data_IF_577612772661
#
_entry.id   IF_577612772661
#
_cell.length_a   1.000
_cell.length_b   1.000
_cell.length_c   1.000
_cell.angle_alpha   90.00
_cell.angle_beta   90.00
_cell.angle_gamma   90.00
#
_symmetry.space_group_name_H-M   'P 1'
#
loop_
_entity.id
_entity.type
_entity.pdbx_description
1 polymer ?
#
# COMPACT_ATOMS: atom_id res chain seq x y z
N UNK A 1 -25.40 27.93 -62.42
CA UNK A 1 -24.73 27.89 -61.23
C UNK A 1 -25.59 27.14 -60.60
N UNK A 2 -24.85 25.64 -59.84
CA UNK A 2 -25.04 25.04 -58.56
C UNK A 2 -24.49 25.94 -57.62
N UNK A 3 -25.00 25.46 -56.47
CA UNK A 3 -24.76 25.40 -55.17
C UNK A 3 -25.98 24.91 -53.91
N UNK A 4 -26.16 23.82 -54.27
CA UNK A 4 -25.73 22.25 -53.21
C UNK A 4 -25.86 23.02 -51.44
N UNK A 5 -27.24 22.74 -51.33
CA UNK A 5 -27.39 22.02 -49.91
C UNK A 5 -26.50 21.61 -48.93
N UNK A 6 -25.81 21.70 -48.39
CA UNK A 6 -25.20 21.34 -47.34
C UNK A 6 -25.16 22.20 -46.27
N UNK A 7 -25.63 21.62 -45.21
CA UNK A 7 -25.18 22.10 -43.73
C UNK A 7 -26.52 21.96 -42.56
N UNK A 8 -26.34 20.38 -42.60
CA UNK A 8 -27.32 20.20 -41.35
C UNK A 8 -26.35 18.53 -40.76
N UNK A 9 -25.31 18.79 -40.38
CA UNK A 9 -24.49 17.25 -39.52
C UNK A 9 -23.79 18.31 -39.08
N UNK A 10 -23.67 19.30 -38.01
CA UNK A 10 -22.84 19.78 -37.21
C UNK A 10 -23.15 19.93 -35.93
N UNK A 11 -23.97 19.88 -35.28
CA UNK A 11 -24.64 20.04 -34.12
C UNK A 11 -24.66 19.01 -32.73
N UNK A 12 -24.46 17.32 -33.59
CA UNK A 12 -24.69 16.43 -33.13
C UNK A 12 -23.49 15.57 -32.21
N UNK A 13 -21.84 15.99 -33.01
CA UNK A 13 -21.27 15.69 -32.13
C UNK A 13 -20.59 16.32 -31.16
N UNK A 14 -20.61 17.85 -31.19
CA UNK A 14 -20.33 18.66 -29.98
C UNK A 14 -21.05 18.70 -29.09
N UNK A 15 -22.71 17.94 -28.91
CA UNK A 15 -22.95 17.38 -27.65
C UNK A 15 -22.63 16.45 -26.51
N UNK A 16 -22.67 15.84 -27.60
CA UNK A 16 -21.33 14.46 -26.84
C UNK A 16 -20.39 14.42 -26.12
N UNK A 17 -18.91 15.30 -27.43
CA UNK A 17 -17.58 16.19 -26.53
C UNK A 17 -17.88 16.90 -25.80
N UNK A 18 -18.87 17.81 -25.39
CA UNK A 18 -18.50 18.65 -24.13
C UNK A 18 -19.49 18.21 -22.90
N UNK A 19 -20.22 16.91 -23.03
CA UNK A 19 -21.23 16.46 -21.55
C UNK A 19 -19.70 15.91 -20.72
N UNK A 20 -18.61 15.39 -21.52
CA UNK A 20 -17.56 14.53 -20.94
C UNK A 20 -16.40 15.81 -20.42
N UNK A 21 -16.66 17.10 -20.54
CA UNK A 21 -15.78 18.06 -20.36
C UNK A 21 -16.74 18.81 -18.88
N UNK A 22 -17.95 18.38 -18.65
CA UNK A 22 -18.53 19.18 -17.29
C UNK A 22 -18.78 18.56 -16.45
N UNK A 23 -18.38 16.86 -16.96
CA UNK A 23 -18.05 15.91 -15.53
C UNK A 23 -16.97 15.40 -15.18
N UNK A 24 -15.70 15.89 -16.40
CA UNK A 24 -14.42 15.26 -16.26
C UNK A 24 -13.34 15.01 -14.86
N UNK A 25 -14.03 13.89 -14.00
CA UNK A 25 -12.89 13.44 -13.43
C UNK A 25 -11.59 13.27 -14.26
N UNK A 26 -10.90 14.10 -14.00
CA UNK A 26 -9.62 13.71 -14.86
C UNK A 26 -8.76 12.21 -14.11
N UNK A 27 -8.98 11.21 -14.88
CA UNK A 27 -8.42 9.74 -14.22
C UNK A 27 -7.15 10.45 -13.30
N UNK A 28 -7.25 9.53 -12.14
CA UNK A 28 -5.44 10.38 -11.92
C UNK A 28 -5.10 8.76 -11.12
N UNK A 29 -3.61 8.81 -11.76
CA UNK A 29 -2.97 7.50 -11.39
C UNK A 29 -2.91 7.46 -9.38
N UNK A 30 -2.91 6.45 -8.94
CA UNK A 30 -3.21 6.03 -7.65
C UNK A 30 -1.56 5.76 -7.36
N UNK A 31 -1.39 7.04 -6.05
CA UNK A 31 0.00 6.92 -5.39
C UNK A 31 -0.54 6.54 -4.40
N UNK A 32 0.23 5.42 -4.00
CA UNK A 32 0.47 4.27 -2.22
C UNK A 32 1.92 5.32 -2.04
N UNK A 33 1.64 4.92 -0.46
CA UNK A 33 3.11 4.89 0.16
C UNK A 33 2.97 4.06 1.41
N UNK A 34 4.09 3.25 1.33
CA UNK A 34 4.28 2.56 2.76
C UNK A 34 5.76 2.92 3.11
N UNK A 35 5.29 3.29 4.64
CA UNK A 35 6.49 3.63 5.42
C UNK A 35 6.79 2.46 6.56
N UNK A 36 7.88 2.85 7.13
CA UNK A 36 8.38 1.86 8.81
C UNK A 36 8.90 2.99 9.32
N UNK A 37 8.74 3.18 10.36
CA UNK A 37 9.79 3.58 11.58
C UNK A 37 10.44 3.14 12.91
N UNK A 38 11.40 2.66 12.79
CA UNK A 38 12.27 2.40 14.10
C UNK A 38 11.81 0.35 14.19
N UNK A 39 11.84 -0.32 12.86
CA UNK A 39 12.13 -1.30 13.23
C UNK A 39 12.40 -2.30 14.57
N UNK A 40 11.69 -2.57 15.50
CA UNK A 40 12.19 -3.21 16.98
C UNK A 40 13.50 -3.81 16.81
N UNK A 41 14.17 -3.57 18.06
CA UNK A 41 15.69 -3.73 18.39
C UNK A 41 15.62 -4.09 19.63
N UNK A 42 14.95 -5.06 20.17
CA UNK A 42 14.60 -5.71 21.18
C UNK A 42 14.76 -7.06 21.35
N UNK A 43 15.36 -7.82 22.09
CA UNK A 43 15.19 -9.26 22.63
C UNK A 43 13.64 -9.39 23.24
N UNK A 44 13.16 -8.26 23.13
CA UNK A 44 11.74 -8.16 23.80
C UNK A 44 10.56 -8.46 23.36
N UNK A 45 9.69 -9.19 23.51
CA UNK A 45 8.92 -9.59 22.61
C UNK A 45 7.54 -8.77 22.57
N UNK A 46 7.75 -7.39 22.71
CA UNK A 46 6.67 -6.64 23.27
C UNK A 46 6.52 -5.37 22.03
N UNK A 47 5.43 -5.42 21.02
CA UNK A 47 5.19 -4.52 19.95
C UNK A 47 5.44 -3.07 20.28
N UNK A 48 6.82 -2.48 20.16
CA UNK A 48 6.64 -1.11 20.45
C UNK A 48 6.12 -0.34 19.69
N UNK A 49 4.84 0.23 20.73
CA UNK A 49 4.56 1.30 20.05
C UNK A 49 4.85 2.81 19.53
N UNK A 50 5.86 3.16 19.54
CA UNK A 50 6.60 3.87 19.13
C UNK A 50 7.04 3.46 17.46
N UNK A 51 6.78 2.50 17.19
CA UNK A 51 7.62 2.34 16.08
C UNK A 51 6.49 1.43 15.37
N UNK A 52 6.27 1.75 13.98
CA UNK A 52 5.17 1.23 13.08
C UNK A 52 5.38 1.16 11.86
N UNK A 53 4.98 0.71 10.96
CA UNK A 53 4.56 0.41 9.53
C UNK A 53 3.57 0.86 9.47
N UNK A 54 3.34 2.33 8.18
CA UNK A 54 2.25 2.79 7.66
C UNK A 54 2.11 2.77 6.20
N UNK A 55 1.01 3.18 5.90
CA UNK A 55 0.69 2.99 4.51
C UNK A 55 -0.33 3.97 4.37
N UNK A 56 -0.33 5.17 3.12
CA UNK A 56 -0.93 5.93 2.93
C UNK A 56 -1.15 5.70 1.12
N UNK A 57 -2.82 6.18 1.51
CA UNK A 57 -3.49 6.66 -0.23
C UNK A 57 -2.97 7.49 -0.26
N UNK A 58 -2.03 8.39 -1.22
CA UNK A 58 -1.99 9.73 -1.33
C UNK A 58 -2.89 10.55 -2.19
N UNK A 59 -3.00 9.78 -3.56
CA UNK A 59 -3.85 10.12 -4.50
C UNK A 59 -3.98 8.91 -5.29
N UNK A 60 -5.52 9.21 -6.06
CA UNK A 60 -5.90 8.10 -6.73
C UNK A 60 -7.49 8.77 -7.53
N UNK A 61 -7.74 8.09 -8.29
CA UNK A 61 -9.60 8.57 -9.14
C UNK A 61 -10.88 8.01 -7.79
N UNK A 62 -11.78 9.23 -7.75
CA UNK A 62 -13.06 9.12 -7.05
C UNK A 62 -13.59 7.37 -7.42
N UNK A 63 -13.44 6.71 -6.03
CA UNK A 63 -14.49 5.23 -6.50
C UNK A 63 -13.21 4.49 -6.24
N UNK A 64 -12.09 4.73 -6.02
CA UNK A 64 -10.83 3.68 -6.30
C UNK A 64 -10.78 4.04 -4.64
N UNK A 65 -10.29 2.45 -4.03
CA UNK A 65 -9.80 2.27 -2.94
C UNK A 65 -9.02 1.00 -2.99
N UNK A 66 -7.85 0.86 -2.06
CA UNK A 66 -6.96 -0.40 -1.73
C UNK A 66 -7.90 -1.42 -1.38
N UNK A 67 -7.75 -2.07 -2.17
CA UNK A 67 -8.09 -3.71 -1.64
C UNK A 67 -7.73 -4.48 -0.77
N UNK A 68 -6.13 -4.33 -0.77
CA UNK A 68 -5.41 -5.22 -0.15
C UNK A 68 -4.12 -4.44 -0.62
N UNK A 69 -3.26 -5.15 0.59
CA UNK A 69 -1.44 -4.74 0.58
C UNK A 69 -0.55 -5.85 0.94
N UNK A 70 0.26 -6.04 0.48
CA UNK A 70 1.41 -6.85 0.97
C UNK A 70 3.00 -6.37 1.60
N UNK A 71 3.59 -7.04 2.36
CA UNK A 71 4.68 -6.72 2.63
C UNK A 71 5.99 -8.58 2.49
N UNK A 72 6.38 -8.07 1.61
CA UNK A 72 7.41 -9.64 1.52
C UNK A 72 8.85 -9.01 1.91
N UNK A 73 9.31 -10.03 3.07
CA UNK A 73 10.57 -10.19 3.52
C UNK A 73 11.66 -10.80 3.10
N UNK A 74 11.34 -11.84 2.19
CA UNK A 74 12.21 -12.52 1.15
C UNK A 74 13.21 -12.26 0.49
N UNK A 75 13.19 -11.33 -0.14
CA UNK A 75 14.58 -10.70 -0.38
C UNK A 75 15.87 -11.21 0.20
N UNK A 76 15.47 -11.00 2.32
CA UNK A 76 16.43 -11.38 3.18
C UNK A 76 16.32 -12.53 3.49
N UNK A 77 17.07 -13.52 3.69
CA UNK A 77 17.11 -14.65 4.00
C UNK A 77 16.88 -15.18 5.60
N UNK A 78 17.38 -13.84 6.22
CA UNK A 78 16.95 -14.33 7.73
C UNK A 78 15.89 -13.20 8.40
N UNK A 79 15.49 -12.48 7.10
CA UNK A 79 14.26 -11.69 7.87
C UNK A 79 13.05 -12.09 7.76
N UNK A 80 12.12 -12.59 8.81
CA UNK A 80 10.99 -12.68 8.93
C UNK A 80 9.51 -12.05 9.86
N UNK A 81 8.83 -11.89 9.67
CA UNK A 81 7.54 -11.56 10.89
C UNK A 81 7.89 -12.28 12.24
N UNK A 82 8.12 -11.87 13.47
CA UNK A 82 7.68 -12.57 14.41
C UNK A 82 6.33 -12.72 15.02
N UNK A 83 5.79 -13.65 15.11
CA UNK A 83 4.52 -13.92 15.96
C UNK A 83 4.12 -15.29 16.95
N UNK A 84 5.13 -14.84 17.44
CA UNK A 84 5.81 -15.22 19.06
C UNK A 84 3.76 -15.54 19.61
N UNK A 85 3.34 -16.46 19.99
CA UNK A 85 2.08 -16.25 20.21
C UNK A 85 1.89 -15.78 22.11
N UNK A 86 2.83 -15.07 22.53
CA UNK A 86 2.93 -14.67 23.53
C UNK A 86 1.54 -13.39 24.01
N UNK A 87 0.44 -13.86 23.63
CA UNK A 87 -0.20 -13.26 25.02
C UNK A 87 -1.50 -13.29 24.63
N UNK A 88 -2.50 -13.54 23.37
CA UNK A 88 -4.23 -13.32 23.32
C UNK A 88 -4.82 -13.48 22.06
N UNK A 89 -6.35 -14.14 22.39
CA UNK A 89 -7.36 -14.25 21.72
C UNK A 89 -7.53 -13.72 20.25
N UNK A 90 -7.86 -14.38 18.85
CA UNK A 90 -8.46 -13.92 18.05
C UNK A 90 -9.41 -12.63 18.62
N UNK A 91 -9.13 -11.21 17.78
CA UNK A 91 -9.62 -10.14 18.33
C UNK A 91 -8.97 -9.69 19.60
N UNK A 92 -7.63 -10.02 19.73
CA UNK A 92 -7.02 -9.61 21.34
C UNK A 92 -5.11 -9.93 20.67
N UNK A 93 -4.08 -9.34 21.40
CA UNK A 93 -2.77 -9.69 20.31
C UNK A 93 -2.51 -10.73 20.65
N UNK A 94 -2.13 -10.95 19.87
CA UNK A 94 -1.11 -12.51 19.05
C UNK A 94 -2.20 -12.22 17.41
N UNK A 95 -2.13 -11.63 16.66
CA UNK A 95 -2.43 -10.78 15.21
C UNK A 95 -0.50 -10.14 15.36
N UNK A 96 -0.18 -10.98 14.02
CA UNK A 96 1.29 -9.61 13.97
C UNK A 96 0.77 -8.54 14.00
N UNK A 97 -0.47 -7.93 14.23
CA UNK A 97 -1.45 -6.71 13.16
C UNK A 97 -1.67 -5.86 14.36
N UNK A 98 -1.91 -5.49 15.18
CA UNK A 98 -1.67 -4.16 16.01
C UNK A 98 -2.39 -2.93 15.40
N UNK A 99 -3.69 -2.73 15.01
CA UNK A 99 -3.96 -1.12 14.64
C UNK A 99 -3.42 0.41 15.50
N UNK A 100 -2.51 0.95 15.09
CA UNK A 100 -1.90 2.15 16.09
C UNK A 100 -2.79 3.10 15.54
N UNK A 101 -3.19 3.48 14.89
CA UNK A 101 -3.77 4.87 14.05
C UNK A 101 -4.16 4.71 12.51
N UNK A 102 -5.12 5.53 12.77
CA UNK A 102 -5.64 5.56 10.82
C UNK A 102 -6.23 6.62 11.06
N UNK A 103 -6.43 7.30 9.77
CA UNK A 103 -8.05 8.00 9.01
C UNK A 103 -9.03 7.48 8.16
N UNK A 104 -9.90 7.20 8.41
CA UNK A 104 -10.78 6.65 7.05
C UNK A 104 -11.20 5.30 7.34
N UNK A 105 -10.00 4.24 8.17
CA UNK A 105 -9.94 3.00 8.37
C UNK A 105 -10.11 2.23 9.35
N UNK A 106 -11.43 1.37 9.65
CA UNK A 106 -12.20 1.10 10.69
C UNK A 106 -10.93 0.23 11.00
N UNK A 107 -10.78 -0.69 12.53
CA UNK A 107 -10.38 -2.28 12.56
C UNK A 107 -11.04 -2.99 11.99
N UNK A 108 -12.14 -2.89 11.79
CA UNK A 108 -13.25 -4.03 11.12
C UNK A 108 -13.67 -3.69 9.71
N UNK A 109 -12.56 -2.98 8.93
CA UNK A 109 -12.66 -2.81 8.03
C UNK A 109 -11.03 -3.83 7.41
N UNK A 110 -10.46 -4.29 8.53
CA UNK A 110 -9.37 -5.54 8.08
C UNK A 110 -9.91 -7.06 8.18
N UNK A 111 -10.33 -7.15 6.84
CA UNK A 111 -10.76 -8.52 6.78
C UNK A 111 -9.60 -9.79 7.36
N UNK A 112 -8.49 -9.21 6.85
CA UNK A 112 -7.56 -10.20 7.28
C UNK A 112 -6.01 -9.66 7.49
N UNK A 113 -5.26 -10.45 8.06
CA UNK A 113 -4.14 -10.27 7.75
C UNK A 113 -3.56 -11.74 8.39
N UNK A 114 -2.54 -12.23 6.97
CA UNK A 114 -2.25 -13.14 6.30
C UNK A 114 -0.86 -13.22 6.51
N UNK A 115 -0.21 -14.57 7.78
CA UNK A 115 1.38 -14.55 7.30
C UNK A 115 1.71 -16.08 6.83
N UNK A 116 2.41 -16.23 5.33
CA UNK A 116 2.12 -16.80 4.55
C UNK A 116 4.26 -17.08 4.24
N UNK A 117 4.97 -18.10 4.00
CA UNK A 117 5.87 -17.82 3.50
C UNK A 117 7.42 -18.56 4.54
N UNK A 118 6.67 -18.85 5.86
CA UNK A 118 7.63 -19.03 6.83
C UNK A 118 7.62 -17.62 7.68
N UNK A 119 6.33 -17.27 7.50
CA UNK A 119 6.35 -15.46 8.11
C UNK A 119 7.24 -14.85 7.66
N UNK A 120 7.41 -14.54 6.01
CA UNK A 120 8.20 -13.69 5.33
C UNK A 120 6.79 -12.99 4.47
N UNK A 121 5.66 -13.48 4.30
CA UNK A 121 5.03 -12.00 3.36
C UNK A 121 3.83 -11.98 4.20
N UNK A 122 3.69 -10.87 4.68
CA UNK A 122 2.15 -10.31 5.26
C UNK A 122 1.65 -9.61 4.31
N UNK A 123 0.56 -10.09 4.11
CA UNK A 123 -1.04 -9.27 3.25
C UNK A 123 -1.90 -9.15 4.28
N UNK A 124 -2.56 -7.87 3.85
CA UNK A 124 -3.13 -7.51 4.51
C UNK A 124 -4.76 -7.23 3.68
N UNK A 125 -5.95 -7.69 3.70
CA UNK A 125 -7.41 -7.23 3.33
C UNK A 125 -8.34 -6.58 3.15
N UNK A 126 -8.52 -5.66 2.90
CA UNK A 126 -9.45 -4.56 3.34
C UNK A 126 -10.81 -4.64 3.17
N UNK A 127 -11.71 -4.26 3.40
CA UNK A 127 -13.40 -4.28 2.89
C UNK A 127 -13.65 -2.91 2.03
N UNK A 128 -14.45 -3.48 1.27
CA UNK A 128 -14.68 -2.78 0.13
C UNK A 128 -14.84 -0.93 0.28
N UNK A 129 -14.18 -0.15 -0.27
CA UNK A 129 -14.50 0.93 -0.43
C UNK A 129 -13.72 1.65 1.19
N UNK A 130 -13.31 0.93 1.93
CA UNK A 130 -12.55 1.28 3.31
C UNK A 130 -11.24 2.00 3.77
N UNK A 131 -10.77 2.25 2.55
CA UNK A 131 -9.40 2.75 2.34
C UNK A 131 -9.21 3.62 0.75
N UNK A 132 -9.74 4.81 1.02
CA UNK A 132 -9.73 5.42 -0.21
C UNK A 132 -8.30 6.68 -0.18
N UNK A 133 -8.48 7.55 -1.28
CA UNK A 133 -7.24 8.50 -1.07
C UNK A 133 -7.59 10.08 -0.50
N UNK A 134 -6.23 9.77 0.22
CA UNK A 134 -6.28 11.24 1.14
C UNK A 134 -6.23 10.26 3.01
N UNK A 135 -6.05 9.02 3.01
CA UNK A 135 -6.42 7.90 3.84
C UNK A 135 -4.92 7.37 4.58
N UNK A 136 -4.89 6.97 6.12
CA UNK A 136 -3.37 6.56 5.69
C UNK A 136 -4.50 5.40 7.20
N UNK A 137 -2.82 4.36 7.16
CA UNK A 137 -3.42 3.37 8.35
C UNK A 137 -1.64 2.84 8.56
N UNK A 138 -1.46 3.14 10.32
CA UNK A 138 -0.30 2.93 10.49
C UNK A 138 -1.09 1.15 11.89
N UNK A 139 0.02 0.76 11.82
CA UNK A 139 -0.01 -0.37 12.98
C UNK A 139 1.76 -1.13 12.79
N UNK A 140 1.55 -2.09 14.23
CA UNK A 140 2.54 -2.52 14.64
C UNK A 140 2.45 -4.14 14.01
N UNK A 141 3.49 -4.60 13.65
CA UNK A 141 3.95 -6.00 13.81
C UNK A 141 5.49 -6.30 13.81
N UNK A 142 5.47 -7.19 14.41
CA UNK A 142 7.12 -7.42 14.42
C UNK A 142 7.65 -8.47 13.49
N UNK A 143 8.96 -7.87 13.36
CA UNK A 143 9.86 -8.30 12.41
C UNK A 143 11.20 -8.14 13.22
N UNK A 144 11.75 -9.62 12.91
CA UNK A 144 12.75 -10.39 13.17
C UNK A 144 13.61 -10.82 12.42
N UNK A 145 15.46 -10.46 12.30
CA UNK A 145 16.05 -10.73 11.56
C UNK A 145 16.28 -10.32 10.02
N UNK A 146 15.73 -8.49 10.36
CA UNK A 146 15.26 -7.69 9.04
C UNK A 146 17.11 -6.91 9.33
N UNK A 147 17.51 -6.44 8.09
CA UNK A 147 19.14 -6.21 7.73
C UNK A 147 20.01 -6.71 8.10
N UNK A 148 22.11 -5.95 7.92
CA UNK A 148 22.85 -6.75 7.74
C UNK A 148 22.83 -7.73 9.47
N UNK A 149 22.88 -8.85 9.61
CA UNK A 149 22.92 -9.22 10.56
C UNK A 149 24.45 -9.94 10.73
N UNK A 150 25.58 -8.80 11.04
CA UNK A 150 26.67 -9.03 10.77
C UNK A 150 26.97 -9.85 13.16
N UNK A 151 27.21 -11.23 12.54
CA UNK A 151 27.97 -11.53 14.07
C UNK A 151 28.94 -10.56 14.92
N UNK A 152 28.33 -9.69 15.84
CA UNK A 152 29.47 -8.88 16.69
C UNK A 152 29.19 -7.62 17.10
N UNK A 153 27.98 -6.64 16.52
CA UNK A 153 27.99 -5.49 16.92
C UNK A 153 26.76 -5.57 17.74
N UNK A 154 27.39 -4.95 18.99
CA UNK A 154 26.31 -4.37 20.20
C UNK A 154 25.01 -4.70 20.13
N UNK A 155 24.34 -5.42 21.23
CA UNK A 155 22.96 -5.13 22.13
C UNK A 155 22.81 -4.12 21.92
N UNK A 156 23.49 -3.04 22.06
CA UNK A 156 22.65 -1.25 22.43
C UNK A 156 23.11 -0.33 21.33
N UNK A 157 23.21 -1.05 19.90
CA UNK A 157 23.95 -0.09 18.63
C UNK A 157 22.26 0.94 18.41
N UNK A 158 21.42 1.56 18.39
CA UNK A 158 20.78 1.81 17.81
C UNK A 158 20.66 2.44 16.13
N UNK A 159 21.89 1.81 15.62
CA UNK A 159 22.45 2.53 14.62
C UNK A 159 22.52 1.70 13.15
N UNK A 160 21.84 0.32 13.24
CA UNK A 160 22.28 -0.37 12.14
C UNK A 160 20.52 -0.54 11.60
N UNK A 161 20.75 -0.52 10.06
CA UNK A 161 19.34 -0.18 9.51
C UNK A 161 18.38 -1.41 9.88
N UNK A 162 17.25 -0.65 10.96
CA UNK A 162 16.11 -1.14 11.08
C UNK A 162 14.96 -0.97 10.06
N UNK A 163 15.61 -0.31 9.05
CA UNK A 163 14.40 -0.23 7.37
C UNK A 163 14.23 -1.81 7.19
N UNK A 164 13.00 -1.50 6.63
CA UNK A 164 12.87 -2.83 5.61
C UNK A 164 13.01 -2.77 4.19
N UNK A 165 14.61 -1.99 4.18
CA UNK A 165 15.26 -1.96 2.97
C UNK A 165 15.55 -3.24 2.27
N UNK A 166 14.80 -3.14 0.99
CA UNK A 166 14.95 -4.69 0.02
C UNK A 166 13.78 -5.42 0.49
N UNK A 167 12.97 -5.08 1.04
CA UNK A 167 11.66 -5.65 1.25
C UNK A 167 10.92 -5.12 -0.04
N UNK A 168 10.10 -5.99 -0.37
CA UNK A 168 8.75 -5.68 -0.96
C UNK A 168 7.55 -5.07 -0.63
N UNK A 169 7.16 -3.90 -1.30
CA UNK A 169 5.67 -4.01 -0.84
C UNK A 169 4.75 -3.70 -2.16
N UNK A 170 3.63 -4.71 -2.16
CA UNK A 170 2.57 -4.09 -3.43
C UNK A 170 1.03 -3.78 -2.60
N UNK A 171 0.66 -2.93 -3.59
CA UNK A 171 -0.91 -2.83 -3.12
C UNK A 171 -1.65 -2.92 -4.22
N UNK A 172 -3.14 -3.13 -4.47
CA UNK A 172 -3.83 -3.81 -5.24
C UNK A 172 -5.13 -3.35 -5.12
N UNK A 173 -5.34 -2.38 -6.00
CA UNK A 173 -6.80 -1.51 -5.84
C UNK A 173 -7.72 -1.85 -6.15
N UNK A 174 -8.97 -1.98 -6.08
CA UNK A 174 -10.41 -1.90 -6.40
C UNK A 174 -11.00 -3.00 -7.45
N UNK A 175 -10.21 -1.99 -8.90
CA UNK A 175 -10.15 -2.64 -10.02
C UNK A 175 -9.86 -3.87 -10.80
N UNK A 176 -8.67 -4.24 -9.58
CA UNK A 176 -7.58 -5.91 -9.48
C UNK A 176 -6.04 -5.22 -9.36
N UNK A 177 -5.63 -3.66 -10.24
CA UNK A 177 -4.86 -3.47 -11.02
C UNK A 177 -3.42 -3.22 -9.62
N UNK A 178 -2.32 -3.72 -9.83
CA UNK A 178 -1.23 -3.65 -8.89
C UNK A 178 0.02 -3.29 -9.34
N UNK A 179 0.47 -2.87 -8.14
CA UNK A 179 1.79 -2.00 -8.40
C UNK A 179 2.62 -2.44 -6.92
N UNK A 180 4.06 -2.54 -7.41
CA UNK A 180 5.08 -3.21 -6.67
C UNK A 180 6.11 -2.22 -6.26
N UNK A 181 6.55 -2.05 -5.02
CA UNK A 181 7.95 -1.26 -5.25
C UNK A 181 9.08 -2.01 -4.15
N UNK A 182 9.98 -0.96 -3.92
CA UNK A 182 10.91 -1.82 -2.91
C UNK A 182 11.32 -0.80 -1.96
N UNK A 183 10.98 -1.06 -0.86
CA UNK A 183 11.30 -0.27 0.34
C UNK A 183 12.98 0.33 0.62
N UNK A 184 12.91 1.72 0.63
CA UNK A 184 14.35 2.41 0.36
C UNK A 184 14.76 3.11 1.68
N UNK A 185 15.88 3.18 2.29
CA UNK A 185 16.10 4.47 3.22
C UNK A 185 15.80 5.82 2.92
N UNK A 186 14.83 6.30 3.62
CA UNK A 186 14.90 7.64 3.89
C UNK A 186 15.83 8.96 4.34
N UNK A 187 16.82 8.33 5.27
CA UNK A 187 17.56 8.86 6.00
C UNK A 187 19.15 8.15 5.66
N UNK A 188 20.02 8.73 6.20
CA UNK A 188 21.33 8.09 6.85
C UNK A 188 21.00 7.71 8.23
N UNK A 189 19.81 8.20 8.82
CA UNK A 189 19.75 7.36 9.97
C UNK A 189 18.68 6.11 9.97
N UNK A 190 19.39 4.80 10.10
CA UNK A 190 18.91 3.59 9.88
C UNK A 190 17.98 3.17 10.11
N UNK A 191 16.71 4.35 10.72
CA UNK A 191 15.40 3.68 11.80
C UNK A 191 14.18 4.16 10.62
N UNK A 192 14.26 4.46 9.57
CA UNK A 192 13.30 4.61 7.94
C UNK A 192 13.38 4.56 6.53
N UNK A 193 12.62 3.61 6.42
CA UNK A 193 12.47 3.46 5.10
C UNK A 193 10.64 3.45 4.56
N UNK A 194 11.04 3.63 3.20
CA UNK A 194 9.66 4.23 2.21
C UNK A 194 9.65 3.19 1.17
N UNK A 195 8.71 2.85 0.44
CA UNK A 195 8.33 2.44 -0.42
C UNK A 195 7.32 3.12 -1.37
N UNK A 196 7.28 3.95 -2.62
CA UNK A 196 6.28 4.24 -3.31
C UNK A 196 5.61 3.50 -4.32
N UNK A 197 4.49 3.37 -4.85
CA UNK A 197 3.68 2.68 -5.65
C UNK A 197 2.84 3.53 -6.66
N UNK A 198 3.51 3.69 -7.58
CA UNK A 198 2.61 4.26 -8.60
C UNK A 198 2.03 3.24 -9.44
N UNK A 199 0.36 3.10 -9.62
CA UNK A 199 -0.42 2.53 -10.33
C UNK A 199 -1.17 3.24 -11.57
N UNK A 200 -0.66 3.42 -12.63
CA UNK A 200 -1.27 3.67 -14.14
C UNK A 200 -2.66 3.32 -14.05
N UNK A 201 -3.57 4.52 -14.13
CA UNK A 201 -4.89 4.21 -14.42
C UNK A 201 -5.04 3.25 -15.93
N UNK A 202 -6.32 2.62 -15.83
CA UNK A 202 -6.60 1.80 -17.36
C UNK A 202 -6.41 2.33 -18.32
N UNK A 203 -6.00 1.88 -18.53
CA UNK A 203 -5.71 2.55 -20.27
C UNK A 203 -6.85 1.87 -21.43
N UNK A 204 -7.69 1.76 -21.07
CA UNK A 204 -8.88 1.53 -22.08
C UNK A 204 -10.25 2.61 -22.27
N UNK A 205 -10.30 2.79 -23.25
CA UNK A 205 -11.90 2.42 -24.10
C UNK A 205 -11.49 1.48 -25.37
N UNK A 206 -12.05 0.48 -25.06
CA UNK A 206 -11.89 -0.28 -26.54
C UNK A 206 -12.73 0.36 -27.72
N UNK A 207 -11.44 0.68 -28.55
CA UNK A 207 -11.95 1.08 -29.85
C UNK A 207 -13.36 0.41 -30.15
N UNK A 208 -14.88 0.94 -30.11
CA UNK A 208 -15.57 0.12 -31.05
C UNK A 208 -15.68 -0.40 -32.19
N UNK A 209 -16.04 -1.30 -31.78
CA UNK A 209 -16.28 -2.70 -32.95
C UNK A 209 -17.02 -2.10 -34.20
N UNK A 210 -15.74 -1.99 -35.32
CA UNK A 210 -16.77 -1.77 -37.15
C UNK A 210 -17.27 -2.65 -36.68
N UNK A 211 -18.92 -1.79 -36.82
CA UNK A 211 -19.62 -3.14 -37.58
C UNK A 211 -20.10 -3.28 -39.21
#
# INVERSE_FOLDING_TARGET
MKLVKTLTLLTTLAGAALMDLVTGEVAQAARITAETIGGDSGVNTAINRNTFFGVSFNEGSVGTFIKSFSIDLSPDSNAFFDITPDLFSPGGIGFPFELVSSSGVAASDILSSVLSNSNKMLTVTLADGAFVAGEFLRFGIDTDGVGPSFFGLDPFDPGIDFGLAGAKFTATLSNGQSGTSVFQPVSLTPSRSEATVDIPEPTSVPEPASV
#
